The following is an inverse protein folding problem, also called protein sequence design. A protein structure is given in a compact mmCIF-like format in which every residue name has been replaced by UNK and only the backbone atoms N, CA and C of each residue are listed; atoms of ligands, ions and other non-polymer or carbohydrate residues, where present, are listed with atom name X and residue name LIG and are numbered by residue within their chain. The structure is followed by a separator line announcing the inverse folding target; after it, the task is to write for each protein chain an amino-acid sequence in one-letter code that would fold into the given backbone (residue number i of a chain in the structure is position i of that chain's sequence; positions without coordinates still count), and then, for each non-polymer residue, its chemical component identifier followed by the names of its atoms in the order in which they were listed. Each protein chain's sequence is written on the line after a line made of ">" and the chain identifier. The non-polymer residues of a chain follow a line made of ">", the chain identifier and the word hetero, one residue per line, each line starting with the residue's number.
data_IF_283517618539
#
_entry.id   IF_283517618539
#
_cell.length_a   1.000
_cell.length_b   1.000
_cell.length_c   1.000
_cell.angle_alpha   90.00
_cell.angle_beta   90.00
_cell.angle_gamma   90.00
#
_symmetry.space_group_name_H-M   'P 1'
#
loop_
_entity.id
_entity.type
_entity.pdbx_description
1 polymer ?
#
# COMPACT_ATOMS: atom_id res chain seq x y z
N UNK A 1 -61.26 46.91 -20.47
CA UNK A 1 -61.03 45.44 -19.64
C UNK A 1 -59.36 45.20 -20.10
N UNK A 2 -58.49 44.89 -18.96
CA UNK A 2 -57.32 45.00 -19.05
C UNK A 2 -57.05 43.78 -18.97
N UNK A 3 -55.90 42.87 -20.15
CA UNK A 3 -55.64 41.86 -19.95
C UNK A 3 -54.69 41.68 -18.76
N UNK A 4 -54.57 40.33 -18.45
CA UNK A 4 -53.44 39.83 -17.26
C UNK A 4 -51.99 39.14 -18.25
N UNK A 5 -51.43 39.48 -17.49
CA UNK A 5 -49.90 38.82 -17.95
C UNK A 5 -49.55 37.53 -17.42
N UNK A 6 -49.70 36.65 -18.87
CA UNK A 6 -49.66 35.02 -18.16
C UNK A 6 -48.12 34.75 -17.42
N UNK A 7 -48.37 34.01 -16.27
CA UNK A 7 -47.46 33.83 -15.69
C UNK A 7 -47.02 32.30 -16.11
N UNK A 8 -46.44 31.94 -17.26
CA UNK A 8 -45.11 30.52 -17.37
C UNK A 8 -44.55 30.11 -16.43
N UNK A 9 -44.53 28.48 -16.21
CA UNK A 9 -43.52 28.18 -15.31
C UNK A 9 -42.08 28.98 -15.28
N UNK A 10 -41.62 29.25 -14.59
CA UNK A 10 -40.07 29.57 -14.07
C UNK A 10 -39.31 28.41 -14.10
N UNK A 11 -38.57 27.73 -15.35
CA UNK A 11 -37.74 27.07 -15.14
C UNK A 11 -36.58 27.04 -14.33
N UNK A 12 -36.38 26.84 -13.28
CA UNK A 12 -35.38 26.46 -12.03
C UNK A 12 -34.22 26.21 -12.87
N UNK A 13 -32.87 26.58 -12.86
CA UNK A 13 -31.88 25.86 -13.43
C UNK A 13 -31.33 24.04 -12.47
N UNK A 14 -31.38 23.06 -12.91
CA UNK A 14 -30.87 21.99 -12.21
C UNK A 14 -29.27 22.24 -11.59
N UNK A 15 -29.20 22.86 -10.67
CA UNK A 15 -27.82 22.74 -10.06
C UNK A 15 -26.93 21.13 -10.67
N UNK A 16 -25.78 21.18 -11.54
CA UNK A 16 -25.30 19.96 -11.73
C UNK A 16 -24.88 19.08 -11.11
N UNK A 17 -25.55 17.90 -10.53
CA UNK A 17 -24.88 16.93 -9.56
C UNK A 17 -23.41 16.41 -10.14
N UNK A 18 -22.77 16.91 -11.04
CA UNK A 18 -21.60 16.28 -11.73
C UNK A 18 -20.54 16.21 -10.80
N UNK A 19 -20.05 17.12 -9.57
CA UNK A 19 -19.31 16.86 -8.65
C UNK A 19 -19.05 15.81 -7.98
N UNK A 20 -20.23 15.72 -7.51
CA UNK A 20 -20.81 14.41 -6.34
C UNK A 20 -19.76 13.23 -6.55
N UNK A 21 -20.06 12.64 -7.48
CA UNK A 21 -19.21 11.35 -7.94
C UNK A 21 -17.49 11.67 -7.79
N UNK A 22 -16.99 12.47 -8.32
CA UNK A 22 -15.11 12.64 -8.27
C UNK A 22 -15.36 12.58 -7.18
N UNK A 23 -15.92 13.58 -6.23
CA UNK A 23 -15.35 13.98 -4.50
C UNK A 23 -15.70 12.54 -4.45
N UNK A 24 -16.65 11.87 -4.20
CA UNK A 24 -17.04 10.25 -3.38
C UNK A 24 -15.77 9.39 -3.91
N UNK A 25 -15.37 9.14 -4.70
CA UNK A 25 -14.61 8.50 -5.54
C UNK A 25 -13.15 8.96 -4.87
N UNK A 26 -12.60 10.22 -5.03
CA UNK A 26 -11.47 10.48 -4.54
C UNK A 26 -11.09 9.99 -2.70
N UNK A 27 -12.50 10.53 -2.34
CA UNK A 27 -12.43 10.41 -0.94
C UNK A 27 -12.63 8.45 -0.49
N UNK A 28 -13.06 8.07 -1.62
CA UNK A 28 -13.07 6.37 -1.38
C UNK A 28 -12.07 5.76 -1.26
N UNK A 29 -11.03 6.34 -2.24
CA UNK A 29 -9.61 6.42 -2.61
C UNK A 29 -8.50 6.59 -1.67
N UNK A 30 -8.58 8.13 -1.06
CA UNK A 30 -7.88 8.50 -0.21
C UNK A 30 -8.16 7.64 1.26
N UNK A 31 -9.53 6.81 1.59
CA UNK A 31 -10.05 6.62 2.78
C UNK A 31 -9.37 4.82 3.04
N UNK A 32 -9.33 4.33 1.44
CA UNK A 32 -9.19 2.94 1.44
C UNK A 32 -7.10 2.79 1.88
N UNK A 33 -6.48 3.70 0.93
CA UNK A 33 -5.31 4.00 1.23
C UNK A 33 -4.87 4.68 2.53
N UNK A 34 -5.88 5.41 3.38
CA UNK A 34 -5.14 5.66 4.95
C UNK A 34 -5.69 4.51 5.68
N UNK A 35 -6.77 3.66 5.74
CA UNK A 35 -7.32 2.18 5.82
C UNK A 35 -5.97 1.27 5.39
N UNK A 36 -5.59 1.46 4.59
CA UNK A 36 -4.44 -0.07 4.39
C UNK A 36 -2.64 0.54 4.99
N UNK A 37 -2.85 2.29 5.03
CA UNK A 37 -1.50 2.44 5.50
C UNK A 37 -1.42 2.08 7.49
N UNK A 38 -2.62 2.68 7.90
CA UNK A 38 -3.07 1.97 9.36
C UNK A 38 -3.06 0.71 9.67
N UNK A 39 -3.43 0.29 8.65
CA UNK A 39 -3.25 -1.72 8.81
C UNK A 39 -1.72 -1.88 9.05
N UNK A 40 -0.62 -1.30 7.77
CA UNK A 40 0.53 -2.04 8.32
C UNK A 40 1.65 -1.03 8.76
N UNK A 41 1.37 -0.09 8.73
CA UNK A 41 2.11 0.54 9.60
C UNK A 41 1.97 1.07 10.94
N UNK A 42 1.11 0.96 11.30
CA UNK A 42 0.73 1.72 12.63
C UNK A 42 1.71 0.25 13.86
N UNK A 43 2.51 0.44 15.04
CA UNK A 43 3.09 -0.28 15.78
C UNK A 43 3.68 -1.45 14.95
N UNK A 44 4.36 -0.65 13.54
CA UNK A 44 4.67 -1.52 13.44
C UNK A 44 6.83 -1.67 13.82
N UNK A 45 7.12 -0.98 14.95
CA UNK A 45 8.21 -1.13 15.75
C UNK A 45 7.83 -1.75 16.82
N UNK A 46 6.71 -2.00 16.89
CA UNK A 46 6.58 -2.81 18.73
C UNK A 46 5.49 -3.88 18.12
N UNK A 47 5.22 -4.32 17.32
CA UNK A 47 4.52 -5.78 16.73
C UNK A 47 4.85 -5.83 15.34
N UNK A 48 4.81 -7.64 15.01
CA UNK A 48 5.18 -8.47 16.13
C UNK A 48 6.47 -8.13 16.98
N UNK A 49 6.66 -8.41 18.28
CA UNK A 49 7.82 -7.90 19.13
C UNK A 49 9.09 -9.20 18.37
N UNK A 50 10.01 -8.73 18.88
CA UNK A 50 11.44 -9.32 18.24
C UNK A 50 12.03 -9.46 17.14
N UNK A 51 12.37 -10.62 16.80
CA UNK A 51 12.76 -11.09 15.36
C UNK A 51 12.28 -12.89 15.06
N UNK A 52 11.30 -12.72 13.63
CA UNK A 52 10.99 -14.01 13.29
C UNK A 52 12.24 -14.49 13.06
N UNK A 53 12.33 -16.02 12.91
CA UNK A 53 13.40 -16.38 12.34
C UNK A 53 14.09 -16.21 10.67
N UNK A 54 13.05 -16.20 10.19
CA UNK A 54 12.84 -15.89 8.95
C UNK A 54 13.24 -14.03 8.33
N UNK A 55 12.66 -13.70 9.21
CA UNK A 55 12.91 -11.85 9.22
C UNK A 55 14.86 -11.87 9.55
N UNK A 56 14.65 -12.09 10.79
CA UNK A 56 16.29 -12.18 10.91
C UNK A 56 17.30 -12.71 9.94
N UNK A 57 16.87 -13.86 9.31
CA UNK A 57 17.89 -14.01 7.91
C UNK A 57 18.00 -13.30 6.91
N UNK A 58 16.70 -12.34 6.65
CA UNK A 58 16.52 -11.00 5.52
C UNK A 58 17.33 -10.00 5.85
N UNK A 59 17.26 -9.97 7.71
CA UNK A 59 17.90 -9.03 7.98
C UNK A 59 19.57 -9.10 8.45
N UNK A 60 19.98 -10.46 8.18
CA UNK A 60 21.70 -10.67 8.40
C UNK A 60 21.93 -10.36 6.66
N UNK A 61 21.50 -10.69 5.66
CA UNK A 61 21.73 -10.41 4.36
C UNK A 61 21.60 -9.02 3.69
N UNK A 62 20.90 -8.17 4.42
CA UNK A 62 20.42 -6.73 4.15
C UNK A 62 21.28 -6.05 5.16
N UNK A 63 21.77 -6.66 6.00
CA UNK A 63 23.26 -6.08 6.26
C UNK A 63 24.65 -6.10 6.08
N UNK A 64 24.46 -7.22 6.04
CA UNK A 64 26.02 -7.33 4.72
C UNK A 64 26.02 -6.63 3.63
N UNK A 65 24.41 -6.13 2.93
CA UNK A 65 24.43 -5.75 1.78
C UNK A 65 24.64 -3.88 2.20
N UNK A 66 24.32 -3.39 3.66
CA UNK A 66 23.82 -1.84 3.82
C UNK A 66 25.96 -1.70 4.54
N UNK A 67 25.73 -2.39 5.45
CA UNK A 67 27.72 -2.46 5.74
C UNK A 67 28.43 -2.34 4.24
N UNK A 68 28.26 -2.84 2.60
CA UNK A 68 28.93 -3.01 1.91
C UNK A 68 29.58 -4.11 1.75
N UNK A 69 29.60 -5.03 2.87
CA UNK A 69 30.47 -6.75 2.99
C UNK A 69 30.25 -7.87 1.63
N UNK A 70 28.65 -7.64 0.75
CA UNK A 70 28.36 -8.14 -0.36
C UNK A 70 27.14 -7.85 -0.83
N UNK A 71 27.73 -7.75 -2.25
CA UNK A 71 26.02 -7.20 -3.05
C UNK A 71 26.07 -8.61 -4.15
N UNK A 72 25.94 -9.30 -4.28
CA UNK A 72 25.61 -10.40 -5.02
C UNK A 72 24.58 -10.09 -5.84
N UNK A 73 24.27 -10.63 -6.81
CA UNK A 73 22.86 -10.62 -8.01
C UNK A 73 21.76 -11.67 -7.62
N UNK A 74 22.72 -12.75 -6.55
CA UNK A 74 21.99 -13.65 -6.26
C UNK A 74 22.13 -14.19 -4.93
N UNK A 75 21.30 -14.22 -3.68
CA UNK A 75 21.41 -14.66 -2.46
C UNK A 75 22.13 -16.47 -2.37
N UNK A 76 22.60 -16.96 -2.61
CA UNK A 76 22.50 -18.98 -2.25
C UNK A 76 22.17 -19.35 -0.79
N UNK A 77 21.98 -18.25 0.35
CA UNK A 77 21.26 -18.78 1.56
C UNK A 77 20.25 -19.13 1.47
N UNK A 78 19.17 -19.75 2.34
CA UNK A 78 17.86 -20.61 2.20
C UNK A 78 17.33 -20.86 0.95
N UNK A 79 18.46 -22.37 0.14
CA UNK A 79 17.83 -22.94 -1.36
C UNK A 79 18.25 -21.47 -2.30
N UNK A 80 18.67 -20.50 -1.98
CA UNK A 80 18.61 -19.31 -3.30
C UNK A 80 17.46 -18.36 -3.20
N UNK A 81 17.81 -17.34 -3.58
CA UNK A 81 16.67 -16.37 -3.49
C UNK A 81 17.67 -15.07 -4.29
N UNK A 82 16.07 -14.64 -5.19
CA UNK A 82 16.44 -13.25 -5.54
C UNK A 82 16.48 -11.83 -4.85
N UNK A 83 17.37 -11.23 -5.16
CA UNK A 83 18.22 -9.74 -4.18
C UNK A 83 16.91 -8.69 -3.90
N UNK A 84 15.77 -8.63 -4.45
CA UNK A 84 15.17 -7.48 -4.95
C UNK A 84 14.42 -6.89 -2.91
N UNK A 85 14.18 -7.78 -2.57
CA UNK A 85 13.58 -7.85 -1.24
C UNK A 85 14.49 -6.89 0.01
N UNK A 86 15.56 -7.71 -0.48
CA UNK A 86 17.36 -7.67 0.48
C UNK A 86 17.80 -6.27 0.05
N UNK A 87 17.73 -5.99 -1.04
CA UNK A 87 18.14 -4.21 -1.53
C UNK A 87 17.60 -3.22 -1.34
N UNK A 88 16.14 -3.73 -1.11
CA UNK A 88 15.18 -2.68 -0.91
C UNK A 88 15.44 -2.75 0.79
N UNK A 89 15.34 -3.87 1.42
CA UNK A 89 15.83 -3.67 2.73
C UNK A 89 17.00 -3.09 3.39
N UNK A 90 18.22 -3.42 2.85
CA UNK A 90 19.19 -2.56 2.84
C UNK A 90 18.89 -1.06 2.29
N UNK A 91 18.35 -1.01 1.27
CA UNK A 91 18.13 0.75 1.39
C UNK A 91 17.64 1.18 2.51
N UNK A 92 16.39 0.75 3.13
CA UNK A 92 15.69 1.16 4.46
C UNK A 92 16.41 1.50 5.45
N UNK A 93 17.67 0.64 5.52
CA UNK A 93 18.50 0.33 6.79
C UNK A 93 18.90 1.38 6.42
N UNK A 94 19.51 2.22 5.19
CA UNK A 94 20.83 3.34 5.42
C UNK A 94 19.48 4.83 5.37
N UNK A 95 18.21 4.38 4.93
CA UNK A 95 17.51 5.75 5.50
C UNK A 95 17.18 5.97 6.82
N UNK A 96 17.17 4.88 7.43
CA UNK A 96 16.54 4.88 9.09
C UNK A 96 18.03 4.58 9.71
N UNK A 97 19.06 3.96 9.44
CA UNK A 97 20.44 4.15 10.02
C UNK A 97 20.65 3.19 10.89
N UNK A 98 19.94 2.21 10.82
CA UNK A 98 19.24 0.95 11.48
C UNK A 98 19.19 -0.64 10.99
N UNK A 99 20.35 -1.18 11.26
CA UNK A 99 20.71 -2.20 11.21
C UNK A 99 20.18 -3.57 12.17
N UNK A 100 20.07 -3.35 13.15
CA UNK A 100 19.60 -4.34 14.55
C UNK A 100 18.66 -4.31 15.02
N UNK A 101 17.54 -3.86 14.01
CA UNK A 101 16.53 -3.59 14.17
C UNK A 101 15.47 -4.33 13.31
N UNK A 102 14.43 -5.36 13.52
CA UNK A 102 13.77 -5.35 12.40
C UNK A 102 12.76 -4.19 11.80
N UNK A 103 12.27 -3.18 11.83
CA UNK A 103 11.81 -1.79 12.06
C UNK A 103 11.94 -1.83 9.99
N UNK A 104 13.14 -1.94 9.52
CA UNK A 104 13.80 -1.45 8.49
C UNK A 104 13.09 -2.09 7.34
N UNK A 105 12.81 -3.70 7.51
CA UNK A 105 12.54 -4.57 6.73
C UNK A 105 10.84 -4.87 7.04
N UNK A 106 10.21 -4.86 7.79
CA UNK A 106 8.91 -4.54 7.73
C UNK A 106 8.42 -3.43 7.25
N UNK A 107 8.99 -1.99 7.57
CA UNK A 107 8.83 -0.91 6.58
C UNK A 107 8.54 -0.99 5.05
N UNK A 108 9.81 -1.91 4.86
CA UNK A 108 10.17 -2.23 3.34
C UNK A 108 8.66 -3.20 3.37
N UNK A 109 8.20 -3.85 3.71
CA UNK A 109 7.41 -4.88 3.70
C UNK A 109 5.68 -4.23 3.62
N UNK A 110 5.56 -3.22 4.39
CA UNK A 110 5.05 -2.17 4.94
C UNK A 110 3.89 -1.23 3.35
N UNK A 111 5.19 -0.98 2.99
CA UNK A 111 5.62 0.08 1.66
C UNK A 111 4.78 -0.51 0.44
N UNK A 112 5.77 -1.85 0.24
CA UNK A 112 5.18 -2.83 -0.64
C UNK A 112 4.07 -3.49 -1.04
N UNK A 113 3.43 -3.86 0.34
CA UNK A 113 1.87 -4.08 0.62
C UNK A 113 1.20 -2.95 0.43
N UNK A 114 1.26 -1.51 0.33
CA UNK A 114 0.65 -0.21 0.74
C UNK A 114 0.62 -0.34 -1.44
N UNK A 115 1.86 0.10 -1.72
CA UNK A 115 1.69 -0.37 -3.33
C UNK A 115 1.08 -1.08 -3.52
N UNK A 116 1.25 -2.57 -3.81
CA UNK A 116 0.15 -3.69 -3.96
C UNK A 116 -1.42 -3.38 -3.92
N UNK A 117 -1.92 -2.46 -2.84
CA UNK A 117 -3.12 -2.27 -2.61
C UNK A 117 -3.39 -1.05 -3.49
N UNK A 118 -2.78 -0.18 -3.76
CA UNK A 118 -2.61 1.02 -4.85
C UNK A 118 -3.24 0.82 -6.50
N UNK A 119 -1.65 -0.65 -6.88
CA UNK A 119 -1.62 -1.24 -7.90
C UNK A 119 -2.85 -2.29 -8.39
N UNK A 120 -3.47 -2.56 -7.57
CA UNK A 120 -4.98 -3.28 -7.57
C UNK A 120 -6.32 -2.90 -7.71
N UNK A 121 -6.13 -1.42 -7.42
CA UNK A 121 -7.12 -0.87 -7.53
C UNK A 121 -6.89 0.02 -9.60
N UNK A 122 -5.60 0.26 -9.56
CA UNK A 122 -5.40 0.22 -11.29
C UNK A 122 -5.55 -0.49 -12.12
N UNK A 123 -5.12 -1.61 -11.54
CA UNK A 123 -5.01 -2.79 -12.72
C UNK A 123 -6.72 -3.12 -12.73
N UNK A 124 -7.29 -3.60 -11.57
CA UNK A 124 -8.99 -3.59 -11.38
C UNK A 124 -9.95 -2.62 -12.41
N UNK A 125 -9.22 -1.67 -12.55
CA UNK A 125 -10.16 0.02 -13.16
C UNK A 125 -9.67 -0.58 -14.26
N UNK A 126 -8.94 -0.83 -14.69
CA UNK A 126 -8.39 -0.83 -16.08
C UNK A 126 -8.87 -1.74 -16.82
N UNK A 127 -9.16 -2.94 -16.27
CA UNK A 127 -9.49 -4.56 -16.73
C UNK A 127 -11.05 -4.17 -16.50
N UNK A 128 -12.12 -3.81 -15.76
CA UNK A 128 -12.93 -4.26 -15.22
C UNK A 128 -14.13 -3.21 -15.17
N UNK A 129 -13.06 -1.75 -14.85
CA UNK A 129 -13.32 -0.55 -14.34
C UNK A 129 -13.63 -0.08 -12.89
N UNK A 130 -14.08 0.88 -12.71
CA UNK A 130 -14.14 1.35 -11.29
C UNK A 130 -14.56 1.01 -10.42
N UNK A 131 -15.87 0.44 -10.52
CA UNK A 131 -16.32 -0.44 -9.54
C UNK A 131 -15.78 -1.56 -8.76
N UNK A 132 -15.01 -2.17 -9.99
CA UNK A 132 -14.69 -3.44 -9.69
C UNK A 132 -13.38 -3.60 -9.09
N UNK A 133 -12.39 -1.98 -9.65
CA UNK A 133 -11.07 -1.44 -8.75
C UNK A 133 -10.93 -1.43 -7.77
N UNK A 134 -12.33 -0.61 -7.19
CA UNK A 134 -12.37 -0.07 -5.78
C UNK A 134 -12.65 -1.46 -5.06
N UNK A 135 -13.19 -2.35 -5.08
CA UNK A 135 -14.00 -3.89 -4.85
C UNK A 135 -12.77 -4.24 -4.13
N UNK A 136 -11.60 -4.41 -5.25
CA UNK A 136 -10.77 -5.30 -5.49
C UNK A 136 -9.53 -4.48 -4.49
N UNK A 137 -9.52 -3.38 -4.77
CA UNK A 137 -8.50 -2.47 -3.84
C UNK A 137 -9.19 -2.72 -2.49
N UNK A 138 -10.44 -2.23 -1.31
CA UNK A 138 -11.22 -2.47 -0.90
C UNK A 138 -10.45 -4.24 -0.06
N UNK A 139 -10.77 -5.03 -0.73
CA UNK A 139 -10.52 -6.88 -0.82
C UNK A 139 -9.11 -6.81 -0.08
N UNK A 140 -8.21 -6.00 -0.87
CA UNK A 140 -6.72 -6.22 -0.54
C UNK A 140 -6.40 -5.38 0.37
N UNK A 141 -7.23 -4.25 1.02
CA UNK A 141 -7.04 -2.93 2.07
C UNK A 141 -7.01 -3.99 3.58
N UNK A 142 -8.18 -5.15 3.47
CA UNK A 142 -8.33 -5.98 4.58
C UNK A 142 -8.59 -7.16 5.09
N UNK A 143 -7.90 -7.97 3.81
CA UNK A 143 -7.51 -9.26 3.77
C UNK A 143 -6.35 -9.34 4.34
N UNK A 144 -6.65 -10.22 5.53
CA UNK A 144 -6.05 -10.96 6.38
C UNK A 144 -3.92 -11.29 6.11
N UNK A 145 -4.04 -12.16 4.89
CA UNK A 145 -3.02 -12.36 4.53
C UNK A 145 -2.49 -11.52 4.23
N UNK A 146 -2.98 -10.75 3.49
CA UNK A 146 -2.20 -9.20 2.45
C UNK A 146 -1.64 -8.54 3.77
N UNK A 147 -2.25 -8.02 4.99
CA UNK A 147 -1.73 -7.09 5.84
C UNK A 147 -0.85 -8.08 6.56
N UNK A 148 -1.41 -8.92 6.79
CA UNK A 148 -0.11 -10.00 7.83
C UNK A 148 0.78 -9.90 7.30
N UNK A 149 1.42 -10.50 5.67
CA UNK A 149 2.35 -10.48 4.70
C UNK A 149 3.24 -8.98 4.44
N UNK A 150 2.04 -8.04 5.10
CA UNK A 150 3.10 -7.10 4.20
C UNK A 150 3.20 -6.29 5.36
N UNK A 151 2.77 -6.94 6.87
CA UNK A 151 3.81 -6.35 8.71
C UNK A 151 5.13 -7.36 8.62
N UNK A 152 4.97 -8.27 8.15
CA UNK A 152 6.43 -9.46 8.49
C UNK A 152 7.76 -8.90 7.40
N UNK A 153 8.55 -8.61 8.15
CA UNK A 153 10.20 -8.07 6.92
C UNK A 153 10.26 -9.49 6.47
N UNK A 154 9.68 -9.85 5.33
CA UNK A 154 10.52 -11.50 4.89
C UNK A 154 9.81 -11.12 3.58
N UNK A 155 10.53 -11.95 2.05
CA UNK A 155 10.26 -11.87 1.19
C UNK A 155 8.95 -12.44 0.43
N UNK A 156 8.14 -12.85 0.84
CA UNK A 156 6.57 -12.92 0.62
C UNK A 156 6.00 -11.73 0.06
N UNK A 157 6.03 -10.58 0.22
CA UNK A 157 5.67 -9.59 -0.34
C UNK A 157 6.10 -8.51 -1.58
N UNK A 158 7.32 -9.82 -2.44
CA UNK A 158 7.87 -8.63 -3.62
C UNK A 158 8.09 -10.14 -4.38
#
# INVERSE_FOLDING_TARGET
>A
MPREPGSGPVSMPRLAVFGGRRAALVVALIALLVGAALLRCLWLDRYPPGWHHDEALMGVMAGEVYRGESRPVFFPQYLGQEPLYIYLSAGMMALLGRDQDPLPLRLTSALVGLLTVGLTFVLGRALFGTRVGLLAMGLMTTSFWQVMSSRNGYRSIT
#
